data_IF_841158196591
#
_entry.id   IF_841158196591
#
_cell.length_a   1.000
_cell.length_b   1.000
_cell.length_c   1.000
_cell.angle_alpha   90.00
_cell.angle_beta   90.00
_cell.angle_gamma   90.00
#
_symmetry.space_group_name_H-M   'P 1'
#
loop_
_entity.id
_entity.type
_entity.pdbx_description
1 polymer ?
#
# COMPACT_ATOMS: atom_id res chain seq x y z
N UNK A 1 -0.36 36.90 -68.68
CA UNK A 1 -0.13 36.54 -67.63
C UNK A 1 0.29 37.74 -66.67
N UNK A 2 -0.81 37.31 -65.48
CA UNK A 2 0.29 37.16 -64.43
C UNK A 2 -1.21 36.69 -63.32
N UNK A 3 -0.87 35.16 -63.32
CA UNK A 3 -1.17 34.65 -62.44
C UNK A 3 -0.52 33.54 -60.95
N UNK A 4 0.79 34.26 -61.24
CA UNK A 4 1.41 33.40 -60.07
C UNK A 4 1.27 34.00 -58.82
N UNK A 5 1.54 35.22 -58.77
CA UNK A 5 1.70 36.60 -57.65
C UNK A 5 0.31 36.41 -56.47
N UNK A 6 -0.55 35.95 -56.53
CA UNK A 6 -1.56 35.12 -56.09
C UNK A 6 -1.55 34.05 -55.55
N UNK A 7 -0.66 32.57 -55.71
CA UNK A 7 -0.71 31.21 -55.88
C UNK A 7 0.46 31.30 -54.46
N UNK A 8 1.35 31.86 -54.19
CA UNK A 8 2.26 31.94 -52.87
C UNK A 8 1.66 32.34 -51.55
N UNK A 9 0.80 33.80 -51.65
CA UNK A 9 0.07 34.23 -50.36
C UNK A 9 -0.87 32.77 -49.48
N UNK A 10 -1.66 32.37 -50.83
CA UNK A 10 -2.30 31.31 -51.09
C UNK A 10 -1.95 29.56 -50.09
N UNK A 11 -1.17 29.30 -50.63
CA UNK A 11 -0.29 28.59 -50.29
C UNK A 11 0.48 28.61 -48.84
N UNK A 12 0.90 29.93 -48.41
CA UNK A 12 1.57 30.15 -46.95
C UNK A 12 0.16 30.08 -46.02
N UNK A 13 -0.97 30.97 -46.47
CA UNK A 13 -2.17 30.38 -45.57
C UNK A 13 -2.56 29.57 -45.10
N UNK A 14 -2.36 28.26 -46.08
CA UNK A 14 -3.21 26.77 -46.27
C UNK A 14 -2.09 26.45 -45.21
N UNK A 15 -0.73 26.52 -45.47
CA UNK A 15 0.61 25.82 -44.17
C UNK A 15 0.46 26.73 -42.97
N UNK A 16 0.00 27.36 -43.01
CA UNK A 16 -0.33 28.38 -41.30
C UNK A 16 -1.69 27.73 -40.76
N UNK A 17 -2.49 27.20 -41.46
CA UNK A 17 -3.92 26.81 -41.23
C UNK A 17 -3.77 25.35 -40.49
N UNK A 18 -2.85 24.62 -41.85
CA UNK A 18 -2.74 23.43 -41.23
C UNK A 18 -1.74 23.04 -40.62
N UNK A 19 -0.45 24.07 -39.96
CA UNK A 19 0.19 24.05 -38.96
C UNK A 19 -0.95 24.23 -37.52
N UNK A 20 -1.67 25.30 -37.53
CA UNK A 20 -2.58 25.43 -36.53
C UNK A 20 -3.16 24.50 -36.52
N UNK A 21 -4.11 23.86 -37.03
CA UNK A 21 -4.87 22.52 -36.50
C UNK A 21 -4.30 21.95 -36.26
N UNK A 22 -2.80 21.41 -36.62
CA UNK A 22 -2.44 20.34 -36.04
C UNK A 22 -1.62 20.96 -34.72
N UNK A 23 -1.46 21.73 -34.20
CA UNK A 23 -1.55 22.30 -32.60
C UNK A 23 -2.23 22.23 -32.05
N UNK A 24 -3.42 22.96 -32.37
CA UNK A 24 -4.70 22.78 -31.71
C UNK A 24 -5.27 21.16 -31.24
N UNK A 25 -5.09 20.50 -32.12
CA UNK A 25 -5.17 18.75 -32.16
C UNK A 25 -4.44 18.39 -31.19
N UNK A 26 -3.33 18.58 -31.44
CA UNK A 26 -2.07 18.24 -30.16
C UNK A 26 -2.18 18.49 -28.84
N UNK A 27 -2.81 19.75 -28.88
CA UNK A 27 -3.29 20.19 -27.42
C UNK A 27 -4.18 19.85 -26.60
N UNK A 28 -5.30 19.61 -27.79
CA UNK A 28 -6.33 18.48 -27.58
C UNK A 28 -5.83 17.67 -26.90
N UNK A 29 -5.04 16.51 -27.58
CA UNK A 29 -4.55 15.51 -27.42
C UNK A 29 -4.04 14.96 -25.96
N UNK A 30 -3.10 16.52 -26.05
CA UNK A 30 -1.90 16.30 -24.37
C UNK A 30 -3.10 16.16 -23.38
N UNK A 31 -4.03 17.57 -23.36
CA UNK A 31 -4.90 17.20 -22.07
C UNK A 31 -5.45 16.50 -22.35
N UNK A 32 -6.39 15.65 -22.83
CA UNK A 32 -7.22 14.77 -22.64
C UNK A 32 -6.16 13.20 -22.18
N UNK A 33 -5.26 13.10 -22.42
CA UNK A 33 -4.50 12.14 -22.13
C UNK A 33 -3.51 12.32 -20.53
N UNK A 34 -3.54 13.74 -20.23
CA UNK A 34 -3.09 14.20 -18.99
C UNK A 34 -4.33 13.93 -18.00
N UNK A 35 -5.01 14.48 -18.89
CA UNK A 35 -6.56 14.09 -17.49
C UNK A 35 -7.06 12.89 -17.31
N UNK A 36 -7.20 11.81 -18.33
CA UNK A 36 -6.92 10.37 -18.50
C UNK A 36 -5.92 9.89 -17.32
N UNK A 37 -4.74 9.96 -17.70
CA UNK A 37 -3.63 9.65 -16.99
C UNK A 37 -3.49 10.17 -15.22
N UNK A 38 -3.90 11.42 -15.03
CA UNK A 38 -4.25 11.60 -14.01
C UNK A 38 -5.23 11.09 -12.72
N UNK A 39 -6.34 11.08 -13.63
CA UNK A 39 -7.14 10.24 -13.13
C UNK A 39 -7.24 8.76 -12.28
N UNK A 40 -6.07 7.94 -13.36
CA UNK A 40 -5.93 6.56 -13.14
C UNK A 40 -4.67 6.51 -11.88
N UNK A 41 -3.84 7.54 -12.27
CA UNK A 41 -3.03 7.62 -10.53
C UNK A 41 -3.46 7.92 -9.30
N UNK A 42 -4.81 8.57 -9.61
CA UNK A 42 -5.60 9.07 -8.28
C UNK A 42 -6.20 7.98 -7.68
N UNK A 43 -7.18 7.00 -8.89
CA UNK A 43 -7.71 6.01 -8.16
C UNK A 43 -6.79 4.41 -8.14
N UNK A 44 -5.54 5.04 -8.12
CA UNK A 44 -4.93 4.14 -8.11
C UNK A 44 -3.99 3.85 -6.64
N UNK A 45 -4.08 5.41 -6.24
CA UNK A 45 -3.31 5.81 -4.86
C UNK A 45 -4.12 5.78 -4.13
N UNK A 46 -5.49 5.80 -3.84
CA UNK A 46 -6.99 5.91 -3.57
C UNK A 46 -7.05 4.62 -3.10
N UNK A 47 -7.32 3.26 -3.82
CA UNK A 47 -7.33 1.93 -3.59
C UNK A 47 -5.95 1.89 -3.25
N UNK A 48 -5.01 1.30 -3.19
CA UNK A 48 -3.53 1.17 -2.45
C UNK A 48 -3.55 1.80 -0.65
N UNK A 49 -4.07 3.22 -0.76
CA UNK A 49 -3.92 3.94 0.68
C UNK A 49 -5.26 2.95 1.68
N UNK A 50 -6.44 2.93 0.45
CA UNK A 50 -7.86 1.88 1.45
C UNK A 50 -7.24 0.44 2.04
N UNK A 51 -6.39 -0.19 0.86
CA UNK A 51 -6.39 -1.27 1.19
C UNK A 51 -5.38 -1.84 2.56
N UNK A 52 -3.72 -0.88 2.19
CA UNK A 52 -3.33 -0.46 3.14
C UNK A 52 -4.10 0.14 4.67
N UNK A 53 -4.63 0.98 4.71
CA UNK A 53 -5.33 1.77 5.87
C UNK A 53 -6.41 0.21 6.64
N UNK A 54 -7.53 -0.20 5.40
CA UNK A 54 -8.01 -1.61 6.24
C UNK A 54 -7.48 -2.54 6.39
N UNK A 55 -5.77 -2.78 5.87
CA UNK A 55 -4.96 -3.91 6.40
C UNK A 55 -4.65 -3.90 7.82
N UNK A 56 -4.30 -2.22 8.34
CA UNK A 56 -4.12 -2.11 9.58
C UNK A 56 -5.49 -2.18 10.79
N UNK A 57 -6.06 -1.58 10.24
CA UNK A 57 -7.55 -1.31 11.03
C UNK A 57 -7.55 -2.81 11.52
N UNK A 58 -7.83 -3.80 10.41
CA UNK A 58 -8.15 -5.69 10.65
C UNK A 58 -7.13 -5.77 11.47
N UNK A 59 -5.80 -5.20 11.39
CA UNK A 59 -4.36 -5.99 12.09
C UNK A 59 -4.92 -5.58 13.92
N UNK A 60 -5.62 -4.28 13.94
CA UNK A 60 -6.17 -3.72 15.75
C UNK A 60 -7.36 -4.54 15.93
N UNK A 61 -7.84 -4.97 14.84
CA UNK A 61 -9.39 -5.98 15.31
C UNK A 61 -9.37 -6.67 15.58
N UNK A 62 -8.82 -7.66 15.01
CA UNK A 62 -8.66 -9.28 15.09
C UNK A 62 -8.58 -9.97 16.21
N UNK A 63 -7.83 -9.45 17.25
CA UNK A 63 -8.04 -9.68 18.53
C UNK A 63 -9.81 -9.37 19.29
N UNK A 64 -10.79 -9.24 18.53
CA UNK A 64 -12.13 -9.02 18.72
C UNK A 64 -12.88 -10.07 17.89
N UNK A 65 -12.39 -10.77 16.71
CA UNK A 65 -13.06 -11.46 16.04
C UNK A 65 -13.14 -12.78 16.32
N UNK A 66 -14.05 -13.42 16.04
CA UNK A 66 -14.15 -15.10 16.38
C UNK A 66 -13.32 -16.02 16.10
N UNK A 67 -12.53 -15.85 15.29
CA UNK A 67 -11.27 -16.31 14.48
C UNK A 67 -9.93 -16.50 15.19
N UNK A 68 -9.74 -15.33 16.19
CA UNK A 68 -8.53 -15.21 17.06
C UNK A 68 -7.96 -15.98 18.33
N UNK A 69 -9.07 -17.21 18.54
CA UNK A 69 -9.04 -18.41 19.22
C UNK A 69 -7.87 -17.86 20.60
N UNK A 70 -7.84 -16.75 21.13
CA UNK A 70 -7.05 -16.34 22.23
C UNK A 70 -8.31 -15.59 22.89
N UNK A 71 -8.14 -15.26 24.31
CA UNK A 71 -8.61 -14.50 25.17
C UNK A 71 -8.06 -12.90 24.83
N UNK A 72 -8.66 -11.84 24.00
CA UNK A 72 -8.59 -10.42 23.89
C UNK A 72 -7.46 -9.98 24.81
N UNK A 73 -7.66 -10.33 26.10
CA UNK A 73 -7.01 -8.92 26.98
C UNK A 73 -5.46 -9.43 27.49
N UNK A 74 -5.28 -10.89 26.89
CA UNK A 74 -3.85 -11.88 26.82
C UNK A 74 -3.17 -10.79 25.88
N UNK A 75 -3.73 -10.59 24.27
CA UNK A 75 -3.19 -9.98 23.85
C UNK A 75 -2.65 -8.70 23.50
N UNK A 76 -1.51 -8.28 23.15
CA UNK A 76 -0.08 -6.89 23.11
C UNK A 76 -0.16 -7.21 21.65
N UNK A 77 -0.55 -5.66 21.16
CA UNK A 77 -0.01 -5.20 19.68
C UNK A 77 1.52 -4.68 19.85
N UNK A 78 2.10 -5.53 18.77
CA UNK A 78 3.65 -4.73 18.51
C UNK A 78 3.88 -4.29 17.43
N UNK A 79 3.32 -4.59 16.19
CA UNK A 79 3.15 -4.31 14.90
C UNK A 79 4.67 -5.32 14.27
N UNK A 80 5.17 -4.93 12.76
CA UNK A 80 5.98 -5.20 12.17
C UNK A 80 7.70 -5.97 12.84
N UNK A 81 7.70 -6.90 12.68
CA UNK A 81 7.31 -7.95 11.85
C UNK A 81 7.01 -9.11 12.76
N UNK A 82 6.14 -8.80 13.70
CA UNK A 82 4.95 -9.86 14.41
C UNK A 82 4.22 -8.61 15.18
N UNK A 83 2.58 -8.67 14.38
CA UNK A 83 1.94 -7.94 15.06
C UNK A 83 1.30 -7.70 16.16
N UNK A 84 1.41 -9.22 16.78
CA UNK A 84 0.43 -9.49 18.31
C UNK A 84 1.50 -10.66 18.95
N UNK A 85 1.80 -10.34 20.36
CA UNK A 85 2.35 -11.72 21.41
C UNK A 85 0.69 -11.40 22.00
N UNK A 86 0.80 -12.48 22.05
CA UNK A 86 -0.54 -13.01 23.12
C UNK A 86 0.07 -14.34 24.58
N UNK A 87 -0.27 -13.66 25.56
CA UNK A 87 -0.02 -14.61 27.04
C UNK A 87 -0.83 -15.58 27.49
N UNK A 88 -1.04 -16.17 26.41
CA UNK A 88 -2.23 -17.21 26.82
C UNK A 88 -2.81 -17.77 27.86
N UNK A 89 -3.33 -17.75 28.56
CA UNK A 89 -3.76 -17.80 29.83
C UNK A 89 -3.81 -16.45 31.52
N UNK A 90 -2.82 -15.94 30.90
CA UNK A 90 -2.51 -14.67 31.64
C UNK A 90 -3.44 -13.98 32.24
N UNK A 91 -4.70 -13.85 31.73
CA UNK A 91 -5.96 -12.99 32.49
C UNK A 91 -6.43 -14.00 33.55
N UNK A 92 -6.51 -15.59 33.20
CA UNK A 92 -7.01 -16.34 33.65
C UNK A 92 -5.80 -16.97 35.30
N UNK A 93 -5.16 -16.53 35.29
CA UNK A 93 -4.14 -16.46 36.12
C UNK A 93 -2.96 -17.57 36.27
N UNK A 94 -3.20 -18.33 35.29
CA UNK A 94 -2.17 -19.18 34.87
C UNK A 94 -1.59 -19.50 33.25
N UNK A 95 -0.39 -18.43 33.23
CA UNK A 95 0.23 -18.31 31.67
C UNK A 95 0.84 -19.46 31.48
N UNK A 96 0.08 -20.28 30.22
CA UNK A 96 0.53 -21.61 29.36
C UNK A 96 1.00 -21.47 28.55
N UNK A 97 1.54 -20.24 27.70
CA UNK A 97 2.43 -20.32 26.68
C UNK A 97 2.46 -18.79 26.19
N UNK A 98 3.27 -18.32 25.49
CA UNK A 98 3.27 -17.18 24.51
C UNK A 98 3.61 -17.44 23.29
N UNK A 99 2.59 -16.55 22.25
CA UNK A 99 2.59 -17.05 21.19
C UNK A 99 2.74 -15.83 20.55
N UNK A 100 3.26 -15.90 19.49
CA UNK A 100 3.40 -14.69 18.16
C UNK A 100 2.87 -15.39 17.37
N UNK A 101 2.02 -14.08 16.89
CA UNK A 101 1.02 -14.07 15.73
C UNK A 101 1.08 -12.77 14.59
N UNK A 102 1.70 -13.35 13.56
CA UNK A 102 1.82 -12.10 12.31
C UNK A 102 -0.18 -12.49 11.70
N UNK A 103 -0.67 -11.29 11.63
CA UNK A 103 -1.92 -11.34 10.70
C UNK A 103 -1.84 -10.82 8.82
N UNK A 104 -2.06 -12.11 8.11
CA UNK A 104 -2.12 -12.08 6.77
C UNK A 104 -3.83 -11.70 6.30
N UNK A 105 -3.71 -10.35 5.91
CA UNK A 105 -5.50 -10.11 4.96
C UNK A 105 -4.94 -11.05 3.74
N UNK A 106 -6.46 -10.93 2.29
CA UNK A 106 -6.32 -11.31 1.20
C UNK A 106 -5.02 -12.47 0.77
N UNK A 107 -4.74 -13.38 1.17
CA UNK A 107 -3.70 -14.18 1.02
C UNK A 107 -2.22 -13.78 0.79
N UNK A 108 -1.89 -12.41 1.65
CA UNK A 108 -0.38 -12.76 1.64
C UNK A 108 0.20 -13.52 2.27
N UNK A 109 1.13 -13.65 1.87
CA UNK A 109 2.57 -14.22 2.50
C UNK A 109 3.33 -13.30 3.34
N UNK A 110 4.17 -14.20 4.16
CA UNK A 110 4.99 -13.47 4.89
C UNK A 110 5.66 -12.65 4.32
N UNK A 111 6.48 -11.98 4.78
CA UNK A 111 8.02 -11.65 4.57
C UNK A 111 9.38 -11.92 4.77
N UNK A 112 10.40 -11.46 4.12
CA UNK A 112 11.20 -12.21 4.35
C UNK A 112 11.71 -12.16 6.12
N UNK A 113 11.32 -10.82 6.60
CA UNK A 113 11.86 -10.35 7.94
C UNK A 113 10.94 -11.29 9.11
N UNK A 114 9.38 -11.35 8.36
CA UNK A 114 8.67 -12.39 9.16
C UNK A 114 9.23 -13.74 9.37
N UNK A 115 9.31 -14.05 8.09
CA UNK A 115 9.84 -15.77 7.99
C UNK A 115 10.98 -15.60 9.11
N UNK A 116 11.71 -15.13 9.07
CA UNK A 116 13.26 -15.06 10.03
C UNK A 116 13.01 -15.47 11.42
N UNK A 117 11.57 -14.30 11.78
CA UNK A 117 11.32 -14.46 13.14
C UNK A 117 10.36 -15.73 13.51
N UNK A 118 10.04 -16.02 12.33
CA UNK A 118 8.84 -17.43 12.46
C UNK A 118 9.82 -18.55 12.91
N UNK A 119 10.97 -18.63 12.21
CA UNK A 119 11.80 -19.82 12.14
C UNK A 119 12.47 -19.62 13.68
N UNK A 120 13.21 -18.18 13.81
CA UNK A 120 13.66 -18.58 15.53
C UNK A 120 12.69 -19.02 16.21
N UNK A 121 11.61 -18.59 16.51
CA UNK A 121 10.58 -18.63 16.97
C UNK A 121 10.10 -20.51 17.20
N UNK A 122 10.17 -21.37 15.60
CA UNK A 122 10.16 -22.45 16.01
C UNK A 122 11.55 -23.05 16.31
N UNK A 123 12.96 -22.35 16.12
CA UNK A 123 14.10 -22.83 16.54
C UNK A 123 13.75 -23.16 17.62
N UNK A 124 13.03 -22.26 18.46
CA UNK A 124 13.16 -22.29 20.17
C UNK A 124 14.28 -21.26 20.60
N UNK A 125 14.48 -20.45 19.78
CA UNK A 125 16.00 -19.70 20.27
C UNK A 125 14.95 -18.33 20.60
N UNK A 126 14.19 -18.34 21.73
CA UNK A 126 13.77 -17.16 22.07
C UNK A 126 14.22 -17.10 23.48
N UNK A 127 14.70 -16.13 24.31
CA UNK A 127 15.33 -16.21 25.60
C UNK A 127 14.34 -15.18 26.34
N UNK A 128 14.87 -15.29 27.68
CA UNK A 128 14.35 -14.18 28.96
C UNK A 128 15.40 -13.31 29.19
N UNK A 129 15.58 -11.98 28.64
CA UNK A 129 16.40 -11.40 29.82
C UNK A 129 16.10 -10.10 30.23
N UNK A 130 16.51 -9.83 31.63
CA UNK A 130 16.12 -8.86 32.85
C UNK A 130 17.09 -7.83 32.79
N UNK A 131 17.20 -6.50 31.95
CA UNK A 131 17.97 -5.36 32.07
C UNK A 131 17.44 -4.56 33.07
N UNK A 132 18.05 -4.55 34.09
CA UNK A 132 18.23 -3.13 35.38
C UNK A 132 19.25 -2.13 35.00
N UNK A 133 18.57 -0.76 34.14
CA UNK A 133 19.43 0.18 34.16
C UNK A 133 19.03 1.10 35.78
N UNK A 134 20.41 1.07 36.48
CA UNK A 134 20.42 2.44 37.25
C UNK A 134 20.57 3.81 36.85
N UNK A 135 19.76 4.26 37.10
CA UNK A 135 19.95 5.86 37.22
C UNK A 135 20.81 6.48 38.50
#
# INVERSE_FOLDING_TARGET
MPSDARVLPSLVLVLILGIAIGLLVALLYIQQWKARYTQGIRQDAVQRSQAVTSGKVHEQLVPYLPEFGFNPKDARFLGSPVDLLVFDGLDDGELRRVVFIEIKTGGSALSGRERQVRDVVRARQVAWEELRIER
#
